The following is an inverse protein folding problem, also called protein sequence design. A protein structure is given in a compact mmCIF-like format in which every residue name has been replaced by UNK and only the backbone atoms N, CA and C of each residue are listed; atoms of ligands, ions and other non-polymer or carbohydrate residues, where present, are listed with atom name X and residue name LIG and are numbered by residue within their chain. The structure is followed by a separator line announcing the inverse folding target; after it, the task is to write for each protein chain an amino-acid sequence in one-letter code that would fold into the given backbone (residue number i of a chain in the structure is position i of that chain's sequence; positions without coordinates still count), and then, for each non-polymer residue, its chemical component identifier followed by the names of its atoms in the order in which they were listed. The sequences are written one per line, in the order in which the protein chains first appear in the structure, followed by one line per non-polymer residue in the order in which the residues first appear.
data_IF_875663919681
#
_entry.id   IF_875663919681
#
_cell.length_a   1.000
_cell.length_b   1.000
_cell.length_c   1.000
_cell.angle_alpha   90.00
_cell.angle_beta   90.00
_cell.angle_gamma   90.00
#
_symmetry.space_group_name_H-M   'P 1'
#
loop_
_entity.id
_entity.type
_entity.pdbx_description
1 polymer ?
#
# COMPACT_ATOMS: atom_id res chain seq x y z
N UNK A 1 12.14 -4.25 41.91
CA UNK A 1 11.73 -2.97 40.97
C UNK A 1 13.50 -2.80 40.94
N UNK A 2 14.43 -3.95 39.85
CA UNK A 2 15.77 -3.35 39.48
C UNK A 2 15.66 -2.81 37.83
N UNK A 3 16.16 -1.59 37.50
CA UNK A 3 16.25 -0.79 36.55
C UNK A 3 17.23 -1.38 35.84
N UNK A 4 17.02 -2.05 34.40
CA UNK A 4 18.10 -2.41 33.26
C UNK A 4 18.60 -0.88 32.47
N UNK A 5 19.82 -0.73 33.05
CA UNK A 5 20.58 0.32 31.78
C UNK A 5 20.99 -0.29 30.69
N UNK A 6 20.75 0.11 29.93
CA UNK A 6 21.29 -0.52 28.54
C UNK A 6 22.33 0.34 28.48
N UNK A 7 23.58 -0.17 28.12
CA UNK A 7 24.92 0.35 27.40
C UNK A 7 24.98 0.83 26.61
N UNK A 8 25.67 1.55 25.85
CA UNK A 8 25.89 3.07 24.68
C UNK A 8 26.58 1.79 23.62
N UNK A 9 26.15 1.83 22.54
CA UNK A 9 26.76 1.17 21.47
C UNK A 9 27.56 1.95 20.74
N UNK A 10 28.90 1.55 20.95
CA UNK A 10 30.13 1.87 20.17
C UNK A 10 30.21 2.11 18.59
N UNK A 11 30.31 3.14 17.99
CA UNK A 11 30.16 3.27 16.88
C UNK A 11 31.41 3.18 16.29
N UNK A 12 32.11 2.22 15.87
CA UNK A 12 33.05 1.41 15.03
C UNK A 12 32.76 2.37 13.64
N UNK A 13 33.63 3.69 13.15
CA UNK A 13 33.85 3.84 11.82
C UNK A 13 34.84 2.99 11.36
N UNK A 14 34.16 2.29 10.12
CA UNK A 14 34.92 2.05 8.81
C UNK A 14 35.40 2.63 7.85
N UNK A 15 36.26 2.92 7.28
CA UNK A 15 36.96 3.70 6.47
C UNK A 15 36.70 3.21 5.22
N UNK A 16 35.59 4.06 4.21
CA UNK A 16 35.65 3.65 2.67
C UNK A 16 37.00 3.54 2.05
N UNK A 17 36.84 2.61 1.53
CA UNK A 17 37.89 2.15 0.53
C UNK A 17 37.30 1.88 -0.89
N UNK A 18 37.56 2.88 -1.83
CA UNK A 18 36.44 2.75 -3.36
C UNK A 18 37.15 1.38 -4.07
N UNK A 19 36.46 0.46 -3.73
CA UNK A 19 36.72 -0.88 -4.87
C UNK A 19 35.72 -0.45 -5.86
N UNK A 20 36.01 -0.35 -6.72
CA UNK A 20 35.80 -0.03 -8.50
C UNK A 20 34.73 -1.59 -8.42
N UNK A 21 33.04 -0.83 -8.05
CA UNK A 21 32.03 -2.16 -8.59
C UNK A 21 32.48 -3.14 -9.74
N UNK A 22 32.45 -4.20 -9.82
CA UNK A 22 32.47 -4.66 -11.40
C UNK A 22 31.04 -5.09 -11.12
N UNK A 23 30.48 -4.75 -12.55
CA UNK A 23 28.77 -4.96 -12.56
C UNK A 23 28.66 -6.69 -12.68
N UNK A 24 28.63 -6.93 -11.00
CA UNK A 24 27.78 -8.39 -11.05
C UNK A 24 26.43 -8.06 -11.51
N UNK A 25 25.86 -8.72 -12.70
CA UNK A 25 24.18 -8.34 -12.89
C UNK A 25 23.30 -9.07 -11.97
N UNK A 26 22.30 -8.72 -10.84
CA UNK A 26 21.81 -9.08 -9.92
C UNK A 26 21.25 -10.39 -10.98
N UNK A 27 20.78 -11.42 -10.11
CA UNK A 27 19.97 -12.36 -10.95
C UNK A 27 18.69 -11.93 -10.95
N UNK A 28 17.98 -12.42 -11.94
CA UNK A 28 16.41 -11.76 -12.34
C UNK A 28 15.49 -12.21 -11.04
N UNK A 29 14.47 -11.17 -10.83
CA UNK A 29 13.75 -11.97 -9.68
C UNK A 29 13.04 -13.23 -9.85
N UNK A 30 12.81 -13.64 -10.84
CA UNK A 30 12.30 -15.08 -11.30
C UNK A 30 13.39 -15.85 -11.03
N UNK A 31 14.76 -15.81 -10.66
CA UNK A 31 15.41 -17.12 -10.11
C UNK A 31 15.76 -17.27 -8.86
N UNK A 32 15.00 -16.12 -7.94
CA UNK A 32 15.21 -16.47 -6.36
C UNK A 32 13.95 -17.67 -6.39
N UNK A 33 14.83 -18.60 -5.46
CA UNK A 33 14.02 -19.32 -4.93
C UNK A 33 12.59 -19.07 -4.21
N UNK A 34 12.63 -18.18 -3.16
CA UNK A 34 12.07 -17.32 -2.24
C UNK A 34 12.63 -15.92 -2.09
N UNK A 35 11.38 -15.18 -1.57
CA UNK A 35 11.15 -13.68 -1.18
C UNK A 35 12.63 -13.57 -0.46
N UNK A 36 12.93 -14.30 0.48
CA UNK A 36 13.93 -14.33 1.75
C UNK A 36 15.13 -14.44 0.95
N UNK A 37 15.43 -14.78 -0.70
CA UNK A 37 16.90 -14.73 -1.07
C UNK A 37 17.23 -13.68 -1.67
N UNK A 38 16.09 -12.79 -1.87
CA UNK A 38 16.34 -11.23 -1.97
C UNK A 38 17.09 -10.46 -1.20
N UNK A 39 18.36 -10.08 -1.73
CA UNK A 39 19.15 -9.14 -0.42
C UNK A 39 19.03 -7.80 0.17
N UNK A 40 19.33 -8.40 1.41
CA UNK A 40 18.72 -7.39 2.25
C UNK A 40 17.76 -7.37 3.02
N UNK A 41 17.09 -8.72 2.71
CA UNK A 41 15.59 -9.41 2.93
C UNK A 41 15.50 -9.42 4.80
N UNK A 42 14.71 -8.62 5.22
CA UNK A 42 14.59 -9.72 6.98
C UNK A 42 13.15 -9.01 7.71
N UNK A 43 13.05 -9.82 8.37
CA UNK A 43 11.47 -9.62 9.16
C UNK A 43 11.37 -8.02 9.74
N UNK A 44 10.27 -7.84 9.51
CA UNK A 44 9.88 -6.67 10.21
C UNK A 44 10.01 -5.54 8.91
N UNK A 45 9.54 -4.38 8.96
CA UNK A 45 9.34 -3.35 7.65
C UNK A 45 10.93 -3.18 7.03
N UNK A 46 10.17 -3.38 5.80
CA UNK A 46 11.51 -3.53 4.82
C UNK A 46 10.78 -2.30 3.81
N UNK A 47 12.30 -1.25 3.39
CA UNK A 47 11.94 -0.14 2.81
C UNK A 47 13.15 0.13 1.47
N UNK A 48 13.02 1.12 0.51
CA UNK A 48 13.80 1.22 -0.45
C UNK A 48 14.12 0.15 -1.56
N UNK A 49 14.81 -0.48 -1.96
CA UNK A 49 15.23 -1.39 -3.56
C UNK A 49 14.89 -2.66 -3.07
N UNK A 50 15.00 -3.19 -1.69
CA UNK A 50 14.83 -4.65 -1.01
C UNK A 50 13.30 -4.67 -1.12
N UNK A 51 11.79 -3.68 -0.47
CA UNK A 51 10.61 -3.37 -0.78
C UNK A 51 10.39 -3.31 -2.53
N UNK A 52 11.14 -2.35 -3.29
CA UNK A 52 10.62 -2.77 -4.19
C UNK A 52 11.13 -4.18 -5.18
N UNK A 53 12.63 -4.54 -4.42
CA UNK A 53 12.75 -5.89 -5.19
C UNK A 53 11.51 -7.27 -4.46
N UNK A 54 10.84 -7.05 -3.89
CA UNK A 54 9.80 -7.81 -3.44
C UNK A 54 8.28 -7.63 -4.45
N UNK A 55 8.06 -6.71 -4.89
CA UNK A 55 6.98 -6.40 -5.28
C UNK A 55 7.62 -6.89 -6.79
N UNK A 56 8.76 -6.26 -6.93
CA UNK A 56 9.14 -7.12 -8.42
C UNK A 56 9.30 -8.76 -8.65
N UNK A 57 9.59 -9.50 -7.69
CA UNK A 57 9.78 -10.59 -7.48
C UNK A 57 8.28 -11.33 -7.26
N UNK A 58 6.83 -10.80 -6.35
CA UNK A 58 5.54 -10.95 -6.30
C UNK A 58 5.48 -10.96 -8.24
N UNK A 59 6.02 -10.20 -8.87
CA UNK A 59 5.25 -9.66 -10.26
C UNK A 59 5.89 -10.99 -10.90
N UNK A 60 7.03 -11.24 -10.72
CA UNK A 60 7.96 -12.56 -11.61
C UNK A 60 7.56 -13.78 -11.10
N UNK A 61 7.08 -14.32 -9.73
CA UNK A 61 6.31 -15.29 -9.45
C UNK A 61 4.83 -15.49 -9.73
N UNK A 62 4.37 -14.27 -10.07
CA UNK A 62 2.72 -14.38 -10.43
C UNK A 62 1.75 -14.40 -9.38
N UNK A 63 2.05 -13.57 -8.27
CA UNK A 63 1.22 -13.15 -7.15
C UNK A 63 1.07 -11.83 -6.92
N UNK A 64 0.22 -11.09 -6.64
CA UNK A 64 0.13 -9.94 -5.53
C UNK A 64 0.55 -9.76 -4.17
N UNK A 65 1.16 -8.74 -3.68
CA UNK A 65 0.92 -8.40 -2.35
C UNK A 65 -0.45 -8.12 -1.77
N UNK A 66 -0.61 -8.11 -1.18
CA UNK A 66 -2.23 -8.06 -0.47
C UNK A 66 -1.61 -6.74 0.64
N UNK A 67 -2.47 -5.72 0.60
CA UNK A 67 -2.45 -4.48 0.56
C UNK A 67 -3.54 -4.22 1.66
N UNK A 68 -3.50 -3.87 2.96
CA UNK A 68 -4.91 -3.90 3.93
C UNK A 68 -5.12 -2.70 4.25
N UNK A 69 -6.07 -2.28 4.26
CA UNK A 69 -5.88 -0.95 4.89
C UNK A 69 -6.40 -1.21 6.47
N UNK A 70 -5.80 -0.47 7.22
CA UNK A 70 -5.49 -0.33 8.64
C UNK A 70 -5.88 0.78 9.16
N UNK A 71 -6.89 1.10 10.27
CA UNK A 71 -7.36 2.06 11.26
C UNK A 71 -7.14 2.33 12.61
N UNK A 72 -6.51 0.94 13.29
CA UNK A 72 -6.07 1.23 14.46
C UNK A 72 -5.06 -0.13 14.79
N UNK A 73 -4.07 -0.54 15.46
CA UNK A 73 -3.39 -1.09 16.42
C UNK A 73 -3.68 -2.45 16.17
N UNK A 74 -5.27 -3.17 16.52
CA UNK A 74 -5.93 -3.95 16.61
C UNK A 74 -5.82 -4.60 14.83
N UNK A 75 -5.67 -3.77 13.61
CA UNK A 75 -6.53 -4.39 12.24
C UNK A 75 -4.86 -4.88 11.98
N UNK A 76 -3.85 -4.07 12.47
CA UNK A 76 -2.55 -4.00 12.16
C UNK A 76 -1.90 -5.60 12.55
N UNK A 77 -2.34 -5.50 14.08
CA UNK A 77 -2.52 -7.03 14.79
C UNK A 77 -2.78 -8.23 13.86
N UNK A 78 -3.98 -7.83 13.49
CA UNK A 78 -4.44 -8.89 12.82
C UNK A 78 -3.98 -9.60 11.31
N UNK A 79 -3.41 -8.46 10.76
CA UNK A 79 -2.80 -8.39 9.12
C UNK A 79 -1.27 -9.40 9.29
N UNK A 80 -0.53 -8.46 11.01
CA UNK A 80 0.75 -9.17 11.02
C UNK A 80 0.28 -10.69 11.67
N UNK A 81 -0.52 -11.13 12.45
CA UNK A 81 -0.92 -12.46 12.81
C UNK A 81 -0.91 -13.02 11.76
N UNK A 82 -2.00 -13.17 10.52
CA UNK A 82 -2.47 -13.30 9.47
C UNK A 82 -1.12 -13.85 8.46
N UNK A 83 -0.50 -13.02 8.56
CA UNK A 83 0.73 -13.06 7.62
C UNK A 83 1.70 -13.94 8.02
N UNK A 84 1.95 -13.68 9.51
CA UNK A 84 3.06 -14.77 10.14
C UNK A 84 2.09 -16.13 10.43
N UNK A 85 1.04 -16.40 10.08
CA UNK A 85 0.58 -17.69 10.31
C UNK A 85 0.81 -18.88 9.08
N UNK A 86 0.64 -17.54 8.00
CA UNK A 86 1.06 -18.51 6.50
C UNK A 86 2.23 -18.26 6.06
N UNK A 87 3.28 -17.77 6.46
CA UNK A 87 4.78 -17.16 6.62
C UNK A 87 5.00 -16.47 5.39
N UNK A 88 4.37 -15.41 5.37
CA UNK A 88 4.46 -14.55 3.74
C UNK A 88 4.26 -13.15 4.38
N UNK A 89 4.96 -12.18 3.38
CA UNK A 89 4.56 -10.95 3.67
C UNK A 89 3.79 -10.36 3.45
N UNK A 90 3.50 -9.31 3.65
CA UNK A 90 2.01 -8.05 3.94
C UNK A 90 2.13 -6.64 3.80
N UNK A 91 1.40 -6.35 3.04
CA UNK A 91 1.39 -4.64 2.71
C UNK A 91 0.09 -4.00 3.90
N UNK A 92 0.87 -3.52 4.64
CA UNK A 92 -0.02 -2.65 6.02
C UNK A 92 -0.46 -1.08 5.34
N UNK A 93 -1.44 -0.39 5.02
CA UNK A 93 -1.47 0.77 4.37
C UNK A 93 -2.26 1.77 5.42
N UNK A 94 -2.32 3.02 5.16
CA UNK A 94 -3.40 3.59 5.77
C UNK A 94 -3.40 4.95 4.69
N UNK A 95 -5.11 5.41 4.41
CA UNK A 95 -5.47 5.93 4.03
C UNK A 95 -5.65 7.71 5.05
N UNK A 96 -5.83 8.74 4.31
CA UNK A 96 -6.04 9.74 4.83
C UNK A 96 -7.08 9.51 6.11
N UNK A 97 -8.19 9.43 5.86
CA UNK A 97 -9.27 8.87 7.08
C UNK A 97 -9.05 8.08 7.81
N UNK A 98 -8.43 6.71 7.74
CA UNK A 98 -8.28 6.12 8.10
C UNK A 98 -6.73 6.35 9.13
N UNK A 99 -6.25 7.15 8.94
CA UNK A 99 -4.44 8.10 9.65
C UNK A 99 -5.50 8.97 10.70
N UNK A 100 -6.46 9.63 10.55
CA UNK A 100 -7.45 10.13 11.44
C UNK A 100 -7.57 9.97 12.20
N UNK A 101 -8.36 8.47 12.11
CA UNK A 101 -8.78 7.72 12.95
C UNK A 101 -7.96 7.40 13.96
N UNK A 102 -6.86 6.71 13.53
CA UNK A 102 -5.93 5.63 13.98
C UNK A 102 -5.11 7.06 15.47
N UNK A 103 -5.22 8.64 14.96
CA UNK A 103 -4.65 9.52 15.85
C UNK A 103 -6.07 9.67 16.93
N UNK A 104 -7.39 9.71 16.40
CA UNK A 104 -8.37 10.40 17.02
C UNK A 104 -9.04 11.34 16.56
N UNK A 105 -10.07 11.15 15.69
CA UNK A 105 -11.10 11.82 15.31
C UNK A 105 -11.43 13.38 15.86
N UNK A 106 -11.17 13.65 16.90
CA UNK A 106 -11.02 14.72 17.61
C UNK A 106 -10.49 15.78 17.69
N UNK A 107 -9.11 15.22 17.48
CA UNK A 107 -8.07 16.49 16.92
C UNK A 107 -7.72 16.97 15.78
N UNK A 108 -7.22 18.30 15.93
CA UNK A 108 -7.27 18.87 14.74
C UNK A 108 -6.67 18.54 13.27
N UNK A 109 -7.84 18.39 12.62
CA UNK A 109 -7.59 18.09 11.26
C UNK A 109 -7.21 19.26 9.72
N UNK A 110 -7.50 20.70 10.00
CA UNK A 110 -7.72 21.74 9.45
C UNK A 110 -6.57 21.83 8.34
N UNK A 111 -5.57 21.68 8.55
CA UNK A 111 -4.26 21.36 7.79
C UNK A 111 -3.66 20.00 7.66
N UNK A 112 -4.74 19.12 8.31
CA UNK A 112 -4.24 17.53 7.91
C UNK A 112 -3.44 17.11 9.17
N UNK A 113 -3.17 17.84 10.00
CA UNK A 113 -2.35 17.45 11.12
C UNK A 113 -2.24 16.43 12.10
N UNK A 114 -3.90 15.93 12.14
CA UNK A 114 -4.61 15.10 12.66
C UNK A 114 -3.80 13.26 11.91
N UNK A 115 -4.24 13.69 10.48
CA UNK A 115 -3.91 12.42 9.55
C UNK A 115 -2.32 12.15 9.68
N UNK A 116 -1.90 13.12 9.34
CA UNK A 116 0.03 13.18 9.54
C UNK A 116 0.43 12.30 10.51
N UNK A 117 0.18 13.05 12.16
CA UNK A 117 -0.30 12.56 13.13
C UNK A 117 -0.17 10.96 13.34
N UNK A 118 -1.44 10.42 12.71
CA UNK A 118 -2.05 8.98 12.69
C UNK A 118 -1.48 8.35 11.90
N UNK A 119 -0.57 9.00 10.17
CA UNK A 119 0.10 7.86 9.36
C UNK A 119 1.01 7.56 10.08
N UNK A 120 2.08 8.89 10.38
CA UNK A 120 3.22 8.10 11.28
C UNK A 120 3.48 7.56 12.78
N UNK A 121 1.84 7.97 13.20
CA UNK A 121 2.13 6.89 14.86
C UNK A 121 2.02 5.28 14.43
N UNK A 122 1.09 5.02 13.22
CA UNK A 122 0.90 3.92 12.63
C UNK A 122 1.89 3.31 12.14
N UNK A 123 2.86 3.61 11.54
CA UNK A 123 4.10 3.70 10.46
C UNK A 123 5.01 3.02 12.12
N UNK A 124 5.29 4.15 13.09
CA UNK A 124 6.07 4.02 14.16
C UNK A 124 5.30 2.45 14.06
N UNK A 125 4.76 2.53 15.07
CA UNK A 125 3.81 1.12 15.96
C UNK A 125 4.13 0.09 15.02
N UNK A 126 3.76 -0.05 13.51
CA UNK A 126 4.57 -1.22 12.51
C UNK A 126 5.72 -1.52 12.67
N UNK A 127 6.74 -0.70 12.99
CA UNK A 127 7.81 -0.47 12.67
C UNK A 127 8.51 -1.58 14.06
N UNK A 128 7.68 -1.29 15.10
CA UNK A 128 8.23 -1.42 16.51
C UNK A 128 7.54 -3.05 16.77
N UNK A 129 6.82 -3.45 16.39
CA UNK A 129 5.56 -4.85 16.27
C UNK A 129 5.99 -5.85 15.33
N UNK A 130 6.34 -5.30 13.75
CA UNK A 130 6.52 -6.14 12.80
C UNK A 130 7.78 -7.08 12.81
N UNK A 131 8.91 -6.96 13.66
CA UNK A 131 9.85 -7.50 13.46
C UNK A 131 10.20 -9.33 14.44
N UNK A 132 8.49 -8.98 15.42
CA UNK A 132 8.36 -10.00 16.34
C UNK A 132 7.65 -11.21 15.42
N UNK A 133 6.52 -10.67 14.32
CA UNK A 133 6.26 -11.79 13.71
C UNK A 133 6.66 -12.50 12.67
N UNK A 134 7.86 -11.88 12.27
CA UNK A 134 8.95 -12.71 11.46
C UNK A 134 9.07 -12.82 10.18
N UNK A 135 7.94 -12.06 9.39
CA UNK A 135 7.49 -11.73 8.45
C UNK A 135 8.12 -10.23 7.83
N UNK A 136 8.30 -10.18 6.24
CA UNK A 136 8.38 -8.91 5.66
C UNK A 136 7.69 -7.97 5.68
N UNK A 137 7.18 -6.63 6.06
CA UNK A 137 6.21 -5.77 6.20
C UNK A 137 6.73 -4.83 5.61
N UNK A 138 5.68 -4.50 3.81
CA UNK A 138 5.11 -2.96 3.53
C UNK A 138 4.85 -2.28 4.24
N UNK A 139 4.66 -0.71 4.68
CA UNK A 139 4.09 0.16 5.27
C UNK A 139 4.05 1.33 4.31
N UNK A 140 2.27 1.47 3.82
CA UNK A 140 2.45 2.68 2.57
C UNK A 140 1.15 3.10 3.14
N UNK A 141 1.26 4.45 2.32
CA UNK A 141 -0.24 5.48 2.34
C UNK A 141 -0.56 5.40 1.55
N UNK A 142 -2.21 4.96 1.41
CA UNK A 142 -3.38 4.85 0.53
C UNK A 142 -4.06 6.21 0.08
N UNK A 143 -4.50 6.14 -1.41
CA UNK A 143 -4.90 7.50 -1.95
C UNK A 143 -4.97 8.57 -1.71
N UNK A 144 -3.94 9.62 -2.41
CA UNK A 144 -3.67 10.83 -1.75
C UNK A 144 -4.22 11.67 -2.85
N UNK A 145 -5.67 12.07 -3.27
CA UNK A 145 -5.93 13.06 -3.81
C UNK A 145 -5.21 14.24 -3.67
N UNK A 146 -5.58 15.54 -4.67
CA UNK A 146 -4.57 16.90 -5.03
C UNK A 146 -5.08 17.03 -3.53
N UNK A 147 -6.46 17.61 -3.11
CA UNK A 147 -6.78 18.05 -2.22
C UNK A 147 -6.14 17.57 -0.86
N UNK A 148 -5.59 16.40 -0.62
CA UNK A 148 -4.70 15.86 0.64
C UNK A 148 -2.97 16.01 -0.05
N UNK A 149 -2.65 16.73 -0.89
CA UNK A 149 -1.60 16.68 -0.75
C UNK A 149 -0.42 17.37 0.69
N UNK A 150 -0.93 18.19 1.28
CA UNK A 150 -0.78 18.98 2.52
C UNK A 150 -0.61 17.63 3.54
N UNK A 151 -1.32 16.20 3.82
CA UNK A 151 -0.83 15.18 4.23
C UNK A 151 0.03 14.11 3.42
N UNK A 152 0.64 14.18 2.19
CA UNK A 152 1.36 13.82 1.58
C UNK A 152 2.56 13.88 1.99
N UNK A 153 2.81 15.58 1.78
CA UNK A 153 4.00 16.39 2.36
C UNK A 153 4.14 16.02 3.71
N UNK A 154 3.55 15.95 4.63
CA UNK A 154 3.74 16.26 6.06
C UNK A 154 4.27 14.51 6.04
N UNK A 155 3.84 13.35 5.83
CA UNK A 155 4.28 12.05 5.60
C UNK A 155 5.53 12.40 5.28
N UNK A 156 5.95 13.00 4.22
CA UNK A 156 7.41 12.91 3.42
C UNK A 156 8.30 13.82 4.23
N UNK A 157 7.84 14.75 4.88
CA UNK A 157 8.45 15.20 5.93
C UNK A 157 9.03 14.17 6.76
N UNK A 158 8.02 13.89 7.55
CA UNK A 158 8.65 12.83 8.34
C UNK A 158 9.49 11.71 7.67
N UNK A 159 9.12 11.02 6.58
CA UNK A 159 10.40 10.26 5.99
C UNK A 159 11.83 10.84 5.94
N UNK A 160 12.05 12.31 5.21
CA UNK A 160 12.91 12.75 5.48
C UNK A 160 13.99 12.74 6.81
N UNK A 161 13.06 13.22 7.92
CA UNK A 161 13.73 13.32 8.84
C UNK A 161 13.70 11.80 9.24
N UNK A 162 12.96 11.05 9.53
CA UNK A 162 13.76 9.61 9.66
C UNK A 162 14.70 8.83 9.05
N UNK A 163 14.87 8.98 7.59
CA UNK A 163 15.95 8.73 6.75
C UNK A 163 17.45 9.79 7.20
N UNK A 164 17.09 10.64 7.24
CA UNK A 164 18.75 11.46 7.92
C UNK A 164 18.50 10.88 8.93
N UNK A 165 17.87 10.28 10.36
CA UNK A 165 18.09 9.49 11.10
C UNK A 165 18.77 7.82 11.07
N UNK A 166 18.19 7.25 10.56
CA UNK A 166 18.42 5.91 10.22
C UNK A 166 18.87 5.32 8.85
N UNK A 167 19.08 5.92 7.77
CA UNK A 167 19.43 5.67 6.66
C UNK A 167 18.01 5.00 5.82
N UNK A 168 16.99 4.69 6.19
CA UNK A 168 15.75 4.34 5.36
C UNK A 168 14.64 5.35 5.77
N UNK A 169 13.28 5.89 4.86
CA UNK A 169 12.44 6.39 5.34
C UNK A 169 11.53 5.36 6.36
N UNK A 170 10.46 6.22 6.89
CA UNK A 170 9.62 5.88 7.77
C UNK A 170 8.73 5.39 7.19
N UNK A 171 8.11 5.20 6.03
CA UNK A 171 7.41 4.33 4.79
C UNK A 171 8.06 3.60 3.74
N UNK A 172 7.84 2.63 3.55
CA UNK A 172 8.21 1.95 2.53
C UNK A 172 7.87 2.63 0.57
N UNK A 173 6.50 3.27 0.79
CA UNK A 173 5.97 4.10 -0.20
C UNK A 173 4.70 4.66 0.25
N UNK A 174 4.64 5.53 -0.67
CA UNK A 174 3.32 6.60 -0.65
C UNK A 174 2.62 6.42 -2.40
N UNK A 175 1.13 6.61 -2.22
CA UNK A 175 0.37 6.48 -3.44
C UNK A 175 -0.32 8.18 -3.54
N UNK A 176 0.00 8.58 -4.67
CA UNK A 176 -0.79 9.49 -5.31
C UNK A 176 -2.06 9.39 -6.48
N UNK A 177 -3.01 10.01 -5.87
CA UNK A 177 -4.14 9.67 -6.59
C UNK A 177 -5.21 11.00 -6.85
N UNK A 178 -4.31 11.13 -8.59
CA UNK A 178 -4.22 12.04 -9.25
C UNK A 178 -5.64 11.87 -10.15
N UNK A 179 -5.87 10.84 -10.10
CA UNK A 179 -6.95 10.09 -11.37
C UNK A 179 -8.31 10.91 -11.83
N UNK A 180 -8.64 12.55 -11.27
CA UNK A 180 -9.83 13.41 -11.32
C UNK A 180 -9.25 14.48 -11.94
N UNK A 181 -7.37 14.48 -12.49
CA UNK A 181 -6.92 15.39 -13.05
C UNK A 181 -6.45 14.97 -14.47
N UNK A 182 -6.31 16.16 -15.15
CA UNK A 182 -5.80 15.74 -16.32
C UNK A 182 -4.66 15.17 -16.49
N UNK A 183 -3.99 14.39 -17.24
CA UNK A 183 -3.17 13.18 -17.12
C UNK A 183 -1.77 14.14 -17.18
N UNK A 184 -1.62 15.16 -17.71
CA UNK A 184 -0.64 16.14 -17.92
C UNK A 184 -0.26 16.71 -16.81
N UNK A 185 -1.46 17.30 -15.82
CA UNK A 185 -1.11 17.63 -14.40
C UNK A 185 -0.82 16.91 -13.30
N UNK A 186 -1.23 15.65 -13.45
CA UNK A 186 -1.07 14.19 -12.75
C UNK A 186 0.74 13.96 -13.14
N UNK A 187 0.94 13.88 -14.16
CA UNK A 187 2.60 13.72 -14.26
C UNK A 187 3.08 14.46 -13.79
N UNK A 188 3.03 16.25 -14.10
CA UNK A 188 4.00 17.30 -13.69
C UNK A 188 4.13 17.30 -11.89
N UNK A 189 2.89 17.04 -11.62
CA UNK A 189 3.02 16.60 -9.83
C UNK A 189 3.69 15.60 -9.81
N UNK A 190 3.26 14.27 -10.16
CA UNK A 190 3.62 12.61 -9.66
C UNK A 190 5.12 12.73 -10.06
N UNK A 191 5.79 13.69 -11.02
CA UNK A 191 7.42 13.36 -11.37
C UNK A 191 7.79 13.98 -10.25
N UNK A 192 7.77 15.25 -9.52
CA UNK A 192 7.92 15.94 -8.62
C UNK A 192 8.10 15.59 -7.23
N UNK A 193 6.91 14.73 -7.18
CA UNK A 193 6.87 13.65 -5.68
C UNK A 193 7.86 12.53 -6.17
N UNK A 194 7.70 11.89 -7.16
CA UNK A 194 8.93 10.54 -7.50
C UNK A 194 10.57 11.28 -7.29
N UNK A 195 10.81 12.58 -7.95
CA UNK A 195 12.50 13.24 -7.63
C UNK A 195 12.52 13.33 -6.01
N UNK A 196 11.24 13.52 -5.12
CA UNK A 196 11.93 13.94 -3.48
C UNK A 196 11.67 12.06 -3.07
N UNK A 197 10.68 11.20 -3.68
CA UNK A 197 10.89 10.01 -2.66
C UNK A 197 12.49 9.34 -3.27
N UNK A 198 12.44 9.49 -4.75
CA UNK A 198 13.77 9.10 -5.15
C UNK A 198 15.25 9.07 -4.05
N UNK A 199 15.56 10.78 -3.86
CA UNK A 199 15.73 10.25 -2.75
C UNK A 199 16.35 10.04 -1.69
N UNK A 200 15.36 9.45 -1.30
CA UNK A 200 15.09 8.59 0.69
C UNK A 200 14.76 7.48 0.26
N UNK A 201 15.33 7.28 -1.60
CA UNK A 201 14.67 5.42 -1.40
C UNK A 201 13.33 5.15 -0.79
N UNK A 202 12.41 5.47 -1.49
CA UNK A 202 10.93 5.25 -1.29
C UNK A 202 10.26 5.13 -2.93
N UNK A 203 9.22 4.09 -2.59
CA UNK A 203 8.76 3.99 -4.22
C UNK A 203 7.41 4.71 -4.45
N UNK A 204 7.22 5.33 -5.73
CA UNK A 204 5.05 5.60 -5.45
C UNK A 204 4.89 5.19 -6.31
N UNK A 205 3.24 5.28 -5.80
CA UNK A 205 2.26 4.55 -6.33
C UNK A 205 1.74 5.69 -7.06
N UNK A 206 1.03 5.55 -8.43
CA UNK A 206 0.17 7.09 -8.95
C UNK A 206 -1.51 6.22 -9.52
N UNK A 207 -2.09 7.21 -9.54
CA UNK A 207 -3.28 6.21 -10.12
C UNK A 207 -3.61 7.03 -11.67
N UNK A 208 -4.54 6.42 -12.72
CA UNK A 208 -4.91 7.18 -13.48
C UNK A 208 -6.40 6.29 -14.06
N UNK A 209 -7.19 6.67 -15.00
CA UNK A 209 -8.32 6.81 -14.97
C UNK A 209 -9.06 6.63 -13.75
N UNK A 210 -10.56 6.41 -13.87
CA UNK A 210 -11.41 6.74 -12.89
C UNK A 210 -11.87 5.19 -12.49
N UNK A 211 -11.34 5.10 -11.16
CA UNK A 211 -11.90 3.46 -10.48
C UNK A 211 -13.21 4.21 -9.88
N UNK A 212 -14.67 3.33 -10.27
CA UNK A 212 -15.83 3.86 -10.02
C UNK A 212 -16.21 3.47 -8.43
N UNK A 213 -17.17 3.67 -7.85
CA UNK A 213 -17.79 3.63 -6.23
C UNK A 213 -17.14 4.78 -5.32
N UNK A 214 -17.35 5.15 -3.96
CA UNK A 214 -17.06 5.92 -3.34
C UNK A 214 -15.52 5.55 -2.24
N UNK A 215 -14.96 6.26 -2.30
CA UNK A 215 -13.55 6.71 -1.45
C UNK A 215 -13.34 7.68 -1.00
N UNK A 216 -12.73 7.55 0.30
CA UNK A 216 -12.03 8.83 1.07
C UNK A 216 -13.00 10.69 0.36
N UNK A 217 -13.95 10.34 0.20
CA UNK A 217 -14.91 11.16 0.08
C UNK A 217 -14.82 12.05 -1.76
N UNK A 218 -14.35 10.89 -2.37
CA UNK A 218 -14.30 10.80 -3.67
C UNK A 218 -16.05 10.09 -4.09
N UNK A 219 -16.88 10.20 -4.86
CA UNK A 219 -18.11 9.73 -4.89
C UNK A 219 -18.20 9.50 -6.90
N UNK A 220 -17.48 8.07 -7.11
CA UNK A 220 -17.61 7.95 -8.68
C UNK A 220 -18.64 7.45 -9.15
N UNK A 221 -19.89 6.86 -8.56
CA UNK A 221 -21.03 5.72 -8.45
C UNK A 221 -21.54 5.95 -9.60
N UNK A 222 -22.05 7.46 -10.29
CA UNK A 222 -22.56 7.44 -11.59
C UNK A 222 -22.09 7.97 -12.55
N UNK A 223 -20.24 7.37 -12.76
CA UNK A 223 -19.23 7.43 -13.84
C UNK A 223 -20.05 6.28 -15.15
N UNK A 224 -20.14 6.91 -16.34
CA UNK A 224 -20.64 6.01 -17.41
C UNK A 224 -19.03 4.93 -17.01
N UNK A 225 -19.70 3.92 -17.19
CA UNK A 225 -19.05 1.86 -17.71
C UNK A 225 -17.97 2.49 -18.08
N UNK A 226 -17.96 3.32 -19.32
CA UNK A 226 -16.93 3.45 -20.57
C UNK A 226 -15.43 4.21 -20.09
N UNK A 227 -15.90 5.12 -19.23
CA UNK A 227 -14.58 5.91 -18.39
C UNK A 227 -13.72 5.37 -17.53
N UNK A 228 -14.25 4.07 -16.90
CA UNK A 228 -13.86 3.11 -15.78
C UNK A 228 -12.84 2.23 -16.68
N UNK A 229 -11.97 3.08 -17.59
CA UNK A 229 -11.37 2.04 -18.83
C UNK A 229 -10.11 3.06 -18.81
N UNK A 230 -8.92 2.83 -18.03
CA UNK A 230 -7.64 3.28 -18.75
C UNK A 230 -7.23 2.69 -20.33
N UNK A 231 -6.66 3.57 -20.72
CA UNK A 231 -6.23 3.11 -22.09
C UNK A 231 -4.49 2.90 -22.74
N UNK A 232 -4.68 2.04 -23.42
CA UNK A 232 -2.68 1.81 -23.72
C UNK A 232 -2.11 3.28 -23.78
N UNK A 233 -2.64 4.34 -24.26
CA UNK A 233 -2.13 5.07 -24.49
C UNK A 233 -1.40 5.78 -23.40
N UNK A 234 -2.50 5.86 -22.38
CA UNK A 234 -2.27 6.90 -21.04
C UNK A 234 -1.65 6.28 -20.36
N UNK A 235 -1.71 4.58 -20.14
CA UNK A 235 -0.56 4.22 -19.51
C UNK A 235 0.60 4.23 -19.99
N UNK A 236 0.89 3.79 -20.96
CA UNK A 236 2.14 3.84 -21.85
C UNK A 236 2.61 5.48 -21.80
N UNK A 237 2.06 7.03 -21.90
CA UNK A 237 2.53 8.22 -21.38
C UNK A 237 2.93 8.26 -19.84
N UNK A 238 1.94 7.64 -18.72
CA UNK A 238 2.57 7.41 -17.59
C UNK A 238 4.03 6.66 -17.40
N UNK A 239 3.74 5.47 -18.45
CA UNK A 239 5.80 5.02 -18.15
C UNK A 239 6.68 5.89 -18.97
N UNK A 240 6.60 6.56 -19.61
CA UNK A 240 7.63 7.15 -20.19
C UNK A 240 8.04 8.36 -19.59
N UNK A 241 6.98 9.51 -18.65
CA UNK A 241 7.17 10.45 -17.63
C UNK A 241 8.34 9.76 -16.87
N UNK A 242 7.32 8.57 -15.97
CA UNK A 242 8.18 8.79 -14.81
C UNK A 242 9.52 7.88 -14.60
N UNK A 243 9.63 6.78 -16.01
CA UNK A 243 10.81 6.33 -16.33
C UNK A 243 12.06 7.28 -16.45
N UNK A 244 11.52 8.79 -17.05
CA UNK A 244 12.81 9.69 -16.75
C UNK A 244 12.74 10.23 -15.54
N UNK A 245 12.31 9.82 -14.84
CA UNK A 245 12.59 10.31 -13.20
C UNK A 245 13.71 9.41 -12.33
N UNK A 246 15.21 9.34 -12.77
CA UNK A 246 15.89 8.47 -12.65
C UNK A 246 16.60 9.09 -11.18
N UNK A 247 16.77 7.81 -10.07
CA UNK A 247 16.32 6.78 -10.30
C UNK A 247 15.07 6.02 -9.39
N UNK A 248 13.95 6.88 -9.99
CA UNK A 248 12.59 6.38 -9.60
C UNK A 248 11.95 4.94 -9.52
N UNK A 249 10.96 4.69 -8.60
CA UNK A 249 10.74 3.31 -8.51
C UNK A 249 9.19 3.54 -8.57
N UNK A 250 8.69 2.94 -9.12
CA UNK A 250 6.76 3.41 -9.27
C UNK A 250 6.04 2.42 -9.63
N UNK A 251 4.65 2.43 -9.07
CA UNK A 251 3.40 1.13 -9.85
C UNK A 251 2.45 2.34 -10.37
N UNK A 252 1.67 1.83 -11.20
CA UNK A 252 0.60 2.03 -11.85
C UNK A 252 -0.66 1.13 -11.22
N UNK A 253 -1.66 2.13 -10.65
CA UNK A 253 -3.01 1.85 -10.78
C UNK A 253 -3.57 1.79 -11.57
N UNK A 254 -4.14 1.34 -12.47
CA UNK A 254 -4.95 1.56 -14.11
C UNK A 254 -6.19 1.29 -13.70
N UNK A 255 -7.21 1.93 -14.44
CA UNK A 255 -8.64 1.35 -14.24
C UNK A 255 -8.87 0.48 -15.34
N UNK A 256 -9.21 -0.70 -15.26
CA UNK A 256 -10.07 -1.80 -15.45
C UNK A 256 -11.52 -2.46 -15.30
N UNK A 257 -12.46 -1.70 -14.76
CA UNK A 257 -13.80 -1.26 -14.34
C UNK A 257 -13.71 -1.85 -12.55
N UNK A 258 -12.70 -1.54 -12.34
CA UNK A 258 -12.25 -1.78 -10.76
C UNK A 258 -13.53 -0.52 -10.19
N UNK A 259 -13.63 -1.11 -9.05
CA UNK A 259 -14.83 -0.35 -8.19
C UNK A 259 -14.58 -0.57 -6.95
N UNK A 260 -14.11 0.79 -5.99
CA UNK A 260 -14.71 0.64 -4.67
C UNK A 260 -15.39 0.77 -3.47
N UNK A 261 -15.49 0.48 -2.63
CA UNK A 261 -16.80 0.52 -1.30
C UNK A 261 -17.41 -1.07 -1.33
N UNK A 262 -18.52 -0.51 -1.23
CA UNK A 262 -19.92 -1.81 -1.19
C UNK A 262 -21.20 -1.51 -2.42
N UNK A 263 -20.85 -2.32 -3.66
CA UNK A 263 -21.82 -2.44 -4.84
C UNK A 263 -22.59 -3.42 -5.40
N UNK A 264 -23.27 -3.22 -5.53
CA UNK A 264 -24.84 -4.45 -5.91
C UNK A 264 -24.35 -5.30 -6.71
N UNK A 265 -24.32 -6.85 -6.62
CA UNK A 265 -23.87 -7.94 -7.28
C UNK A 265 -24.39 -7.51 -8.81
N UNK A 266 -23.30 -7.93 -9.75
CA UNK A 266 -23.29 -7.59 -11.22
C UNK A 266 -23.33 -6.10 -11.89
N UNK A 267 -22.97 -5.30 -10.83
CA UNK A 267 -22.98 -3.49 -11.27
C UNK A 267 -21.25 -3.22 -11.83
N UNK A 268 -20.46 -4.48 -11.65
CA UNK A 268 -19.05 -4.64 -11.66
C UNK A 268 -18.76 -4.92 -12.84
N UNK A 269 -18.00 -4.80 -13.86
CA UNK A 269 -17.64 -5.49 -15.25
C UNK A 269 -16.13 -5.66 -14.69
N UNK A 270 -15.01 -6.09 -14.20
CA UNK A 270 -14.01 -6.17 -14.56
C UNK A 270 -13.59 -7.00 -15.58
N UNK A 271 -12.44 -5.90 -16.54
CA UNK A 271 -11.88 -5.99 -17.83
C UNK A 271 -9.97 -6.15 -17.55
N UNK A 272 -9.46 -7.39 -16.85
CA UNK A 272 -8.28 -7.48 -16.70
C UNK A 272 -7.11 -7.37 -17.93
N UNK A 273 -7.99 -7.78 -19.23
CA UNK A 273 -7.02 -7.86 -20.61
C UNK A 273 -6.67 -6.39 -21.06
N UNK A 274 -7.30 -5.50 -20.35
CA UNK A 274 -7.12 -3.65 -20.28
C UNK A 274 -5.30 -3.73 -19.80
N UNK A 275 -4.97 -4.50 -19.18
CA UNK A 275 -3.53 -4.50 -18.88
C UNK A 275 -2.92 -5.16 -19.53
N UNK A 276 -3.36 -6.48 -20.04
CA UNK A 276 -2.34 -6.99 -20.86
C UNK A 276 -2.03 -6.10 -22.14
N UNK A 277 -3.33 -5.44 -22.82
CA UNK A 277 -3.40 -4.44 -24.33
C UNK A 277 -2.21 -3.83 -23.76
N UNK A 278 -2.05 -2.63 -23.14
CA UNK A 278 -1.40 -1.82 -22.04
C UNK A 278 0.11 -2.38 -22.26
N UNK A 279 0.74 -3.70 -21.45
CA UNK A 279 1.61 -4.22 -21.45
C UNK A 279 2.43 -4.68 -22.90
N UNK A 280 1.71 -5.02 -23.94
CA UNK A 280 1.68 -5.66 -25.24
C UNK A 280 2.64 -4.30 -25.94
N UNK A 281 1.14 -2.98 -25.66
CA UNK A 281 1.73 -1.55 -26.63
C UNK A 281 2.74 -1.24 -25.73
N UNK A 282 2.87 -1.28 -24.54
CA UNK A 282 4.37 -0.43 -23.83
C UNK A 282 5.50 -1.12 -24.67
N UNK A 283 5.62 -2.57 -24.15
CA UNK A 283 6.44 -3.47 -25.16
C UNK A 283 6.61 -3.42 -26.30
N UNK A 284 6.06 -3.00 -27.48
CA UNK A 284 6.15 -2.88 -28.98
C UNK A 284 6.94 -1.38 -29.09
N UNK A 285 5.87 -0.51 -28.94
CA UNK A 285 6.35 1.08 -28.59
C UNK A 285 8.04 1.54 -28.12
N UNK A 286 8.47 0.63 -27.23
CA UNK A 286 9.60 0.71 -26.54
C UNK A 286 10.80 0.10 -26.71
N UNK A 287 10.02 -1.52 -27.59
CA UNK A 287 10.57 -2.23 -28.17
C UNK A 287 11.61 -2.98 -26.83
N UNK A 288 10.88 -3.06 -26.22
CA UNK A 288 11.32 -3.87 -24.87
C UNK A 288 11.49 -5.05 -24.72
N UNK A 289 12.41 -6.23 -23.97
CA UNK A 289 12.31 -8.00 -24.40
C UNK A 289 11.24 -8.58 -23.08
N UNK A 290 10.82 -7.23 -22.01
CA UNK A 290 10.06 -7.71 -21.00
C UNK A 290 8.67 -7.68 -21.65
N UNK A 291 7.77 -9.13 -21.32
CA UNK A 291 6.55 -9.04 -21.59
C UNK A 291 5.26 -8.47 -20.56
N UNK A 292 6.04 -7.51 -19.32
CA UNK A 292 5.42 -6.95 -18.39
C UNK A 292 5.69 -5.74 -18.02
N UNK A 293 6.24 -4.83 -18.77
CA UNK A 293 7.11 -3.49 -18.41
C UNK A 293 6.48 -2.81 -17.12
N UNK A 294 5.18 -2.73 -17.27
CA UNK A 294 4.26 -2.00 -16.31
C UNK A 294 4.04 -3.01 -14.79
N UNK A 295 4.49 -2.04 -14.04
CA UNK A 295 3.80 -2.91 -12.44
C UNK A 295 2.83 -2.24 -12.13
N UNK A 296 1.95 -3.34 -11.97
CA UNK A 296 0.43 -2.36 -12.08
C UNK A 296 -0.30 -3.02 -10.73
N UNK A 297 -1.19 -2.20 -9.98
CA UNK A 297 -2.01 -2.29 -9.10
C UNK A 297 -3.36 -2.39 -9.39
N UNK A 298 -4.24 -3.55 -8.37
CA UNK A 298 -5.35 -3.62 -8.81
C UNK A 298 -6.41 -2.83 -7.29
N UNK A 299 -6.93 -1.99 -7.70
CA UNK A 299 -7.30 -0.98 -6.70
C UNK A 299 -8.89 -1.59 -6.97
N UNK A 300 -9.66 -1.50 -5.48
CA UNK A 300 -10.96 -2.31 -5.73
C UNK A 300 -11.41 -3.73 -5.33
N UNK A 301 -10.24 -4.40 -4.89
CA UNK A 301 -10.01 -6.02 -4.93
C UNK A 301 -11.12 -6.65 -4.68
N UNK A 302 -11.45 -5.74 -3.14
CA UNK A 302 -12.51 -6.69 -2.52
C UNK A 302 -13.75 -7.31 -3.33
N UNK A 303 -14.32 -8.45 -2.77
CA UNK A 303 -15.32 -9.03 -3.67
C UNK A 303 -15.32 -9.75 -4.70
N UNK A 304 -14.11 -9.06 -5.60
CA UNK A 304 -13.57 -9.73 -7.08
C UNK A 304 -13.61 -11.26 -6.74
N UNK A 305 -13.92 -11.60 -7.95
CA UNK A 305 -13.68 -13.03 -8.58
C UNK A 305 -12.57 -13.63 -8.81
N UNK A 306 -12.12 -14.98 -8.00
CA UNK A 306 -10.55 -15.21 -8.00
C UNK A 306 -10.04 -15.59 -9.70
N UNK A 307 -10.79 -15.80 -10.64
CA UNK A 307 -10.39 -15.99 -11.74
C UNK A 307 -9.92 -14.30 -12.22
N UNK A 308 -10.95 -13.56 -12.16
CA UNK A 308 -10.16 -11.85 -12.53
C UNK A 308 -9.26 -11.53 -11.51
N UNK A 309 -8.85 -11.64 -10.30
CA UNK A 309 -7.71 -11.31 -10.00
C UNK A 309 -6.64 -12.37 -10.51
N UNK A 310 -6.30 -13.42 -10.75
CA UNK A 310 -5.80 -14.45 -11.36
C UNK A 310 -5.40 -13.97 -12.86
N UNK A 311 -6.38 -13.79 -13.23
CA UNK A 311 -5.95 -13.26 -14.71
C UNK A 311 -5.61 -11.90 -15.01
N UNK A 312 -5.75 -10.48 -13.77
CA UNK A 312 -4.75 -9.07 -13.91
C UNK A 312 -3.35 -9.56 -13.24
N UNK A 313 -3.16 -10.68 -12.43
CA UNK A 313 -2.31 -10.56 -12.22
C UNK A 313 -1.03 -11.34 -12.80
N UNK A 314 -1.79 -12.07 -14.22
CA UNK A 314 -0.91 -13.06 -15.23
C UNK A 314 -0.61 -11.90 -16.31
N UNK A 315 -1.13 -10.29 -15.53
CA UNK A 315 -0.93 -9.24 -16.83
C UNK A 315 -0.03 -8.03 -15.77
N UNK A 316 0.40 -8.58 -14.71
CA UNK A 316 1.44 -8.02 -14.22
C UNK A 316 1.22 -7.03 -13.16
N UNK A 317 0.13 -7.61 -12.21
CA UNK A 317 -0.31 -6.52 -11.20
C UNK A 317 0.59 -7.34 -10.04
N UNK A 318 0.82 -6.67 -9.01
CA UNK A 318 2.13 -6.95 -8.20
C UNK A 318 1.63 -6.43 -6.94
N UNK A 319 0.70 -5.79 -6.65
CA UNK A 319 -0.42 -5.42 -5.13
C UNK A 319 -1.68 -5.12 -5.95
N UNK A 320 -2.69 -5.64 -4.72
CA UNK A 320 -3.92 -5.90 -4.78
C UNK A 320 -4.43 -4.98 -3.04
N UNK A 321 -5.59 -3.94 -3.44
CA UNK A 321 -6.36 -3.47 -2.35
C UNK A 321 -7.50 -4.30 -1.58
N UNK A 322 -7.30 -4.31 -0.38
CA UNK A 322 -7.88 -4.75 0.27
C UNK A 322 -8.65 -3.83 1.54
N UNK A 323 -9.54 -3.36 1.41
CA UNK A 323 -10.60 -2.57 2.77
C UNK A 323 -11.66 -3.26 2.93
N UNK A 324 -12.80 -3.25 1.92
CA UNK A 324 -14.30 -3.44 1.93
C UNK A 324 -14.26 -5.01 2.99
N UNK A 325 -13.40 -5.63 2.27
CA UNK A 325 -13.32 -7.08 2.93
C UNK A 325 -12.67 -7.63 4.59
N UNK A 326 -12.23 -6.94 4.76
CA UNK A 326 -11.32 -5.91 6.22
C UNK A 326 -12.20 -5.65 7.10
N UNK A 327 -12.86 -4.55 6.78
CA UNK A 327 -14.11 -4.17 7.58
C UNK A 327 -14.98 -4.85 7.42
N UNK A 328 -15.84 -5.61 6.89
CA UNK A 328 -16.67 -6.84 7.18
C UNK A 328 -16.50 -7.89 7.56
N UNK A 329 -15.25 -8.10 7.54
CA UNK A 329 -14.68 -9.28 8.23
C UNK A 329 -14.54 -8.84 10.05
N UNK A 330 -13.82 -7.53 10.19
CA UNK A 330 -14.01 -7.25 11.94
C UNK A 330 -15.44 -7.61 12.30
N UNK A 331 -16.12 -6.71 11.33
CA UNK A 331 -17.94 -6.60 12.11
C UNK A 331 -18.70 -8.02 11.98
N UNK A 332 -18.09 -8.62 11.26
CA UNK A 332 -18.36 -9.97 11.29
C UNK A 332 -18.03 -10.86 12.68
N UNK A 333 -16.33 -10.65 13.02
CA UNK A 333 -16.38 -11.23 13.87
C UNK A 333 -16.49 -10.72 15.39
N UNK A 334 -17.16 -9.32 15.41
CA UNK A 334 -17.85 -8.94 16.46
C UNK A 334 -19.12 -9.52 16.60
N UNK A 335 -19.85 -9.02 15.30
CA UNK A 335 -21.68 -10.15 15.27
C UNK A 335 -21.50 -11.10 16.04
N UNK A 336 -20.65 -11.98 15.36
CA UNK A 336 -20.76 -13.38 15.79
C UNK A 336 -20.04 -13.76 16.93
N UNK A 337 -19.53 -13.07 17.98
CA UNK A 337 -19.05 -12.77 19.13
C UNK A 337 -20.34 -12.14 20.17
N UNK A 338 -21.28 -11.60 19.95
CA UNK A 338 -22.41 -11.08 20.48
C UNK A 338 -23.36 -11.56 20.22
N UNK A 339 -23.46 -12.61 19.20
CA UNK A 339 -24.52 -13.70 18.95
C UNK A 339 -24.89 -14.86 20.34
N UNK A 340 -23.21 -15.09 20.05
CA UNK A 340 -22.79 -16.05 21.05
C UNK A 340 -22.52 -15.88 22.27
N UNK A 341 -22.85 -14.82 22.85
CA UNK A 341 -22.61 -14.16 24.09
C UNK A 341 -23.60 -13.65 24.43
N UNK A 342 -24.53 -13.50 23.62
CA UNK A 342 -25.23 -12.13 24.22
C UNK A 342 -25.47 -12.16 25.62
N UNK A 343 -25.81 -13.23 27.05
CA UNK A 343 -26.72 -13.60 27.98
C UNK A 343 -25.41 -13.20 29.13
N UNK A 344 -24.31 -13.66 28.31
CA UNK A 344 -23.21 -13.32 29.33
C UNK A 344 -23.26 -11.92 29.08
N UNK A 345 -22.99 -11.02 27.80
CA UNK A 345 -22.80 -9.69 27.97
C UNK A 345 -23.29 -8.84 28.46
N UNK A 346 -24.82 -9.19 28.72
CA UNK A 346 -25.73 -8.25 29.61
C UNK A 346 -25.82 -8.77 30.53
N UNK A 347 -25.31 -9.74 31.04
CA UNK A 347 -25.13 -9.93 32.84
C UNK A 347 -23.52 -9.10 33.33
N UNK A 348 -23.09 -9.16 32.24
CA UNK A 348 -22.14 -7.94 32.69
C UNK A 348 -22.33 -6.46 32.78
N UNK A 349 -22.96 -6.20 31.34
CA UNK A 349 -22.79 -4.29 31.34
C UNK A 349 -24.43 -3.79 32.00
N UNK A 350 -25.06 -5.02 32.28
CA UNK A 350 -26.35 -4.73 32.95
C UNK A 350 -27.45 -4.53 31.80
N UNK A 351 -28.38 -4.33 31.99
CA UNK A 351 -29.62 -3.87 30.72
C UNK A 351 -29.80 -2.33 31.10
N UNK A 352 -29.32 -1.69 29.91
CA UNK A 352 -29.52 -0.07 30.11
C UNK A 352 -30.89 0.42 29.85
N UNK A 353 -31.76 -0.65 28.84
CA UNK A 353 -33.57 -0.36 29.00
C UNK A 353 -34.44 -1.19 30.06
N UNK A 354 -33.58 -1.57 30.87
CA UNK A 354 -34.43 -3.12 31.97
C UNK A 354 -34.16 -2.68 33.71
N UNK A 355 -34.23 -2.72 34.40
CA UNK A 355 -34.31 -2.94 35.85
C UNK A 355 -32.79 -2.79 35.74
N UNK A 356 -32.48 -2.04 36.71
CA UNK A 356 -30.89 -2.33 36.77
C UNK A 356 -30.76 -3.44 37.69
N UNK A 357 -29.46 -4.13 37.27
CA UNK A 357 -29.22 -5.10 37.88
C UNK A 357 -27.60 -4.95 38.26
N UNK A 358 -27.54 -4.73 39.63
CA UNK A 358 -26.17 -4.47 40.10
C UNK A 358 -24.97 -5.63 39.55
N UNK A 359 -23.80 -5.37 39.56
CA UNK A 359 -22.83 -6.09 39.08
C UNK A 359 -22.34 -6.57 39.98
#
# INVERSE_FOLDING_TARGET
AQAIWLKPFELRQQANSNKALAHVTSPAMAEYATFWDIPGMKAGVITGDVAWNLMKFAKAKGFAMPAFNCVTSSSCNSVLEAGAKIGRPVMIQFSEGGSAFFSGKSLPNGKKEGSILGACAGAHYVRNVAPAYGIPVIVHSDHCAKKLLPWFDGMLEADTEYFKAHGEPLFSSHMLDLSEESIEENMEISKKYLERMAKINCFLEVEIGITGGEEDGVDNTDVAQEDLYSKPEEIHQVYTELNSVAPGMFSVAAAFGNVHGVYSPGNVKLTPSILGAAQKYIKEKEGLDTDKPVAFVFHGGSGSSREDIREAISYGVMKMNIDTDTQWSMWDGVRGYVEKYEPYLQGQIGNPEGPEKPN
#
